data_IF_726711615252
#
_entry.id   IF_726711615252
#
_cell.length_a   1.000
_cell.length_b   1.000
_cell.length_c   1.000
_cell.angle_alpha   90.00
_cell.angle_beta   90.00
_cell.angle_gamma   90.00
#
_symmetry.space_group_name_H-M   'P 1'
#
loop_
_entity.id
_entity.type
_entity.pdbx_description
1 polymer ?
#
# COMPACT_ATOMS: atom_id res chain seq x y z
N UNK A 1 16.91 8.49 -21.34
CA UNK A 1 15.58 7.66 -21.79
C UNK A 1 14.35 8.14 -21.05
N UNK A 2 13.09 8.07 -21.63
CA UNK A 2 11.82 8.46 -21.08
C UNK A 2 11.00 7.32 -21.16
N UNK A 3 10.16 7.30 -19.66
CA UNK A 3 9.88 6.26 -19.58
C UNK A 3 8.24 7.00 -18.83
N UNK A 4 7.27 6.52 -19.52
CA UNK A 4 5.63 6.46 -19.06
C UNK A 4 5.33 5.55 -18.33
N UNK A 5 4.57 5.58 -17.03
CA UNK A 5 4.11 4.67 -16.20
C UNK A 5 2.53 4.89 -16.16
N UNK A 6 1.76 3.99 -15.98
CA UNK A 6 -0.02 4.66 -16.54
C UNK A 6 -0.26 3.72 -15.13
N UNK A 7 -0.46 4.79 -13.99
CA UNK A 7 -1.24 4.20 -12.64
C UNK A 7 -0.11 4.57 -11.31
N UNK A 8 -0.86 5.32 -10.51
CA UNK A 8 0.39 5.16 -9.50
C UNK A 8 -0.27 4.30 -8.39
N UNK A 9 -0.04 3.10 -8.50
CA UNK A 9 -0.43 1.68 -6.79
C UNK A 9 1.25 0.84 -6.79
N UNK A 10 0.82 0.47 -5.93
CA UNK A 10 2.28 -0.38 -5.73
C UNK A 10 3.39 -1.24 -6.23
N UNK A 11 2.42 -1.73 -7.67
CA UNK A 11 3.07 -2.12 -8.89
C UNK A 11 4.29 -1.15 -9.17
N UNK A 12 3.56 0.45 -9.85
CA UNK A 12 4.61 1.18 -10.03
C UNK A 12 5.20 1.88 -9.12
N UNK A 13 5.27 2.14 -7.63
CA UNK A 13 5.68 2.51 -6.39
C UNK A 13 7.13 1.51 -6.89
N UNK A 14 7.00 0.46 -7.01
CA UNK A 14 8.40 -0.53 -6.83
C UNK A 14 8.79 -0.54 -8.40
N UNK A 15 8.37 -0.23 -9.14
CA UNK A 15 9.01 0.26 -10.50
C UNK A 15 9.96 1.51 -10.85
N UNK A 16 9.66 2.47 -9.83
CA UNK A 16 10.25 3.55 -9.82
C UNK A 16 11.52 3.47 -8.66
N UNK A 17 11.57 2.31 -7.82
CA UNK A 17 12.81 2.16 -6.86
C UNK A 17 14.01 1.68 -7.93
N UNK A 18 13.25 0.58 -9.32
CA UNK A 18 14.06 -0.10 -10.03
C UNK A 18 14.26 0.67 -11.08
N UNK A 19 13.74 1.01 -11.63
CA UNK A 19 13.94 2.24 -12.90
C UNK A 19 14.17 3.69 -13.23
N UNK A 20 14.33 4.07 -11.50
CA UNK A 20 15.00 5.30 -11.53
C UNK A 20 16.34 6.05 -12.27
N UNK A 21 17.25 4.72 -11.96
CA UNK A 21 18.34 5.01 -12.16
C UNK A 21 18.46 4.91 -13.89
N UNK A 22 17.39 4.24 -14.52
CA UNK A 22 17.83 3.80 -15.72
C UNK A 22 17.21 5.55 -17.02
N UNK A 23 16.20 6.11 -16.66
CA UNK A 23 15.84 7.30 -17.38
C UNK A 23 15.05 8.18 -16.28
N UNK A 24 14.29 8.93 -17.11
CA UNK A 24 13.15 9.77 -16.23
C UNK A 24 12.00 9.63 -16.44
N UNK A 25 11.62 9.21 -15.01
CA UNK A 25 10.52 8.81 -14.41
C UNK A 25 8.79 9.71 -14.95
N UNK A 26 8.18 9.76 -15.83
CA UNK A 26 6.43 10.13 -15.84
C UNK A 26 5.36 9.42 -15.71
N UNK A 27 4.96 9.00 -14.05
CA UNK A 27 3.95 8.57 -13.75
C UNK A 27 2.45 9.12 -14.32
N UNK A 28 1.66 8.90 -14.91
CA UNK A 28 0.61 9.09 -15.00
C UNK A 28 -1.04 8.28 -13.97
N UNK A 29 -1.80 8.59 -13.36
CA UNK A 29 -2.80 8.47 -12.61
C UNK A 29 -3.77 9.43 -12.81
N UNK A 30 -4.70 8.11 -13.29
CA UNK A 30 -6.16 9.01 -13.59
C UNK A 30 -7.15 9.57 -12.32
N UNK A 31 -6.65 9.09 -11.41
CA UNK A 31 -6.92 9.55 -9.75
C UNK A 31 -6.44 10.90 -9.20
N UNK A 32 -6.42 11.71 -8.39
CA UNK A 32 -6.31 12.82 -7.85
C UNK A 32 -5.90 12.38 -6.88
N UNK A 33 -4.94 10.69 -6.79
CA UNK A 33 -4.36 10.36 -5.51
C UNK A 33 -3.52 9.27 -5.83
N UNK A 34 -2.54 9.20 -5.36
CA UNK A 34 -1.78 7.75 -5.38
C UNK A 34 -2.08 6.71 -4.54
N UNK A 35 -2.49 5.68 -4.77
CA UNK A 35 -1.93 3.94 -4.20
C UNK A 35 -3.35 3.43 -4.74
N UNK A 36 -3.51 3.64 -5.69
CA UNK A 36 -4.63 2.45 -6.50
C UNK A 36 -5.10 1.77 -5.46
N UNK A 37 -5.48 0.37 -5.29
CA UNK A 37 -6.44 -0.37 -4.76
C UNK A 37 -5.58 -0.19 -3.24
N UNK A 38 -4.33 0.43 -3.13
CA UNK A 38 -4.04 0.76 -1.66
C UNK A 38 -4.86 2.19 -1.13
N UNK A 39 -5.10 3.29 -1.88
CA UNK A 39 -6.07 4.26 -1.90
C UNK A 39 -6.70 4.35 -0.74
N UNK A 40 -6.50 5.64 0.36
CA UNK A 40 -7.33 6.06 1.26
C UNK A 40 -8.34 6.86 0.96
N UNK A 41 -9.63 6.89 1.39
CA UNK A 41 -10.49 8.26 1.00
C UNK A 41 -10.73 9.09 2.13
N UNK A 42 -10.02 10.36 1.39
CA UNK A 42 -10.39 11.68 2.50
C UNK A 42 -12.32 12.02 2.85
N UNK A 43 -12.82 11.30 3.79
CA UNK A 43 -13.78 12.79 3.99
C UNK A 43 -13.76 14.07 5.13
N UNK A 44 -14.47 14.94 5.10
CA UNK A 44 -14.52 16.43 6.12
C UNK A 44 -13.86 15.82 7.79
N UNK A 45 -14.45 14.78 8.19
CA UNK A 45 -13.96 14.58 9.62
C UNK A 45 -13.62 12.73 9.88
N UNK A 46 -13.16 12.54 8.46
CA UNK A 46 -12.82 10.91 8.59
C UNK A 46 -11.90 10.10 7.08
N UNK A 47 -11.01 9.44 7.39
CA UNK A 47 -10.37 8.73 6.33
C UNK A 47 -10.77 7.37 6.48
N UNK A 48 -10.82 6.68 5.25
CA UNK A 48 -11.05 5.26 5.68
C UNK A 48 -10.06 4.47 4.09
N UNK A 49 -9.88 3.11 4.70
CA UNK A 49 -9.11 2.66 3.76
C UNK A 49 -10.26 1.40 2.85
N UNK A 50 -10.43 2.20 2.15
CA UNK A 50 -11.71 1.66 1.17
C UNK A 50 -11.37 -0.05 0.06
N UNK A 51 -10.04 0.41 -0.12
CA UNK A 51 -9.35 -0.62 -0.96
C UNK A 51 -8.84 -2.30 -0.13
N UNK A 52 -7.34 -2.36 -0.59
CA UNK A 52 -7.00 -3.14 0.44
C UNK A 52 -6.95 -2.95 1.83
N UNK A 53 -7.56 -3.53 3.27
CA UNK A 53 -7.97 -3.72 4.16
C UNK A 53 -6.35 -4.03 5.22
N UNK A 54 -6.00 -5.09 4.46
CA UNK A 54 -4.64 -5.09 4.93
C UNK A 54 -3.62 -6.23 3.80
N UNK A 55 -2.58 -6.78 4.24
CA UNK A 55 -1.61 -7.33 3.39
C UNK A 55 -1.05 -8.43 4.13
N UNK A 56 -0.63 -9.33 3.16
CA UNK A 56 0.09 -10.49 3.68
C UNK A 56 1.92 -10.18 2.78
N UNK A 57 2.99 -10.68 3.55
CA UNK A 57 3.74 -10.93 2.91
C UNK A 57 4.74 -11.90 2.66
N UNK A 58 4.92 -13.19 1.67
CA UNK A 58 4.89 -14.17 1.62
C UNK A 58 6.71 -14.36 0.70
N UNK A 59 6.94 -13.70 0.22
CA UNK A 59 8.20 -13.88 -0.73
C UNK A 59 9.26 -12.74 -0.03
N UNK A 60 10.06 -13.83 -0.02
CA UNK A 60 11.34 -13.06 0.89
C UNK A 60 12.02 -11.69 0.38
N UNK A 61 11.87 -11.59 -1.12
CA UNK A 61 12.28 -10.50 -2.26
C UNK A 61 11.44 -8.99 -1.42
N UNK A 62 9.89 -9.43 -1.60
CA UNK A 62 8.82 -8.23 -0.91
C UNK A 62 9.06 -8.29 0.37
N UNK A 63 9.20 -9.53 1.65
CA UNK A 63 9.81 -9.04 2.65
C UNK A 63 11.03 -7.82 3.17
N UNK A 64 12.11 -8.01 2.71
CA UNK A 64 13.06 -7.34 2.46
C UNK A 64 12.29 -6.22 1.68
N UNK A 65 11.91 -5.89 0.68
CA UNK A 65 11.43 -4.55 0.18
C UNK A 65 10.53 -3.69 1.20
N UNK A 66 10.17 -4.93 2.28
CA UNK A 66 8.81 -3.90 3.23
C UNK A 66 9.88 -3.38 4.23
N UNK A 67 11.14 -3.61 4.46
CA UNK A 67 11.88 -3.82 5.78
C UNK A 67 11.96 -2.29 6.14
N UNK A 68 12.39 -1.10 5.10
CA UNK A 68 12.30 0.22 5.69
C UNK A 68 11.36 0.78 6.06
N UNK A 69 10.16 0.49 5.56
CA UNK A 69 8.88 0.66 6.01
C UNK A 69 8.52 0.40 7.18
N UNK A 70 9.08 -0.77 7.62
CA UNK A 70 8.35 -1.17 9.08
C UNK A 70 9.01 -0.95 10.29
N UNK A 71 10.64 -0.69 9.70
CA UNK A 71 11.35 0.52 10.71
C UNK A 71 10.93 1.47 10.74
N UNK A 72 10.19 2.44 9.74
CA UNK A 72 9.90 3.95 9.98
C UNK A 72 9.19 3.52 10.58
N UNK A 73 8.07 2.80 10.61
CA UNK A 73 6.07 2.54 11.27
C UNK A 73 5.76 3.22 10.39
N UNK A 74 5.64 3.86 9.26
CA UNK A 74 4.98 4.26 8.00
C UNK A 74 4.12 2.61 7.88
N UNK A 75 4.92 1.70 8.14
CA UNK A 75 4.28 0.01 7.88
C UNK A 75 4.23 -0.86 9.24
N UNK A 76 2.91 -1.36 9.62
CA UNK A 76 2.93 -2.31 10.77
C UNK A 76 2.72 -3.26 10.67
N UNK A 77 2.67 -4.27 11.70
CA UNK A 77 2.01 -5.51 11.71
C UNK A 77 0.74 -4.91 12.32
N UNK A 78 -0.99 -5.89 11.81
CA UNK A 78 -1.57 -5.39 12.34
C UNK A 78 -2.52 -6.68 13.36
N UNK A 79 -2.59 -6.15 14.36
CA UNK A 79 -3.22 -6.82 15.41
C UNK A 79 -4.67 -6.63 16.20
N UNK A 80 -5.86 -6.90 15.59
CA UNK A 80 -7.08 -6.29 15.19
C UNK A 80 -7.61 -7.24 16.75
N UNK A 81 -8.64 -6.68 17.19
CA UNK A 81 -9.95 -7.74 17.97
C UNK A 81 -10.69 -8.40 17.18
N UNK A 82 -10.41 -9.94 15.99
CA UNK A 82 -10.83 -9.68 15.52
C UNK A 82 -12.20 -11.21 16.06
N UNK A 83 -13.39 -10.88 15.35
CA UNK A 83 -13.81 -12.45 15.53
C UNK A 83 -14.63 -13.24 14.16
N UNK A 84 -14.66 -13.81 13.71
CA UNK A 84 -15.53 -14.72 12.89
C UNK A 84 -16.68 -15.03 13.04
N UNK A 85 -17.65 -15.16 12.13
CA UNK A 85 -18.66 -15.06 12.29
C UNK A 85 -19.08 -16.04 10.93
N UNK A 86 -20.19 -17.53 10.97
CA UNK A 86 -20.40 -18.10 10.44
C UNK A 86 -21.95 -18.29 10.62
N UNK A 87 -22.79 -19.00 9.13
CA UNK A 87 -23.74 -19.22 9.33
C UNK A 87 -24.15 -20.11 10.46
N UNK A 88 -25.65 -20.36 10.90
CA UNK A 88 -25.73 -20.80 12.17
C UNK A 88 -24.54 -21.48 12.81
N UNK A 89 -23.29 -20.93 12.91
CA UNK A 89 -22.40 -21.25 14.07
C UNK A 89 -22.01 -19.99 14.64
N UNK A 90 -21.81 -20.22 16.26
CA UNK A 90 -21.58 -19.49 17.39
C UNK A 90 -20.01 -18.75 16.64
N UNK A 91 -19.94 -16.99 16.97
CA UNK A 91 -18.91 -16.72 17.01
C UNK A 91 -17.49 -17.08 17.11
N UNK A 92 -16.31 -17.40 16.59
CA UNK A 92 -15.34 -17.97 17.01
C UNK A 92 -13.71 -17.66 16.48
N UNK A 93 -13.01 -17.73 16.99
CA UNK A 93 -11.65 -16.95 16.64
C UNK A 93 -10.83 -17.59 15.92
N UNK A 94 -10.51 -17.23 14.54
CA UNK A 94 -9.70 -17.64 13.28
C UNK A 94 -8.17 -17.18 13.67
N UNK A 95 -7.44 -18.22 13.87
CA UNK A 95 -5.89 -17.48 13.84
C UNK A 95 -5.40 -17.04 12.44
N UNK A 96 -4.93 -16.61 12.72
CA UNK A 96 -3.52 -15.66 11.43
C UNK A 96 -2.57 -16.49 11.29
N UNK A 97 -1.70 -17.33 10.80
CA UNK A 97 -0.37 -17.97 10.34
C UNK A 97 0.40 -17.07 9.86
N UNK A 98 0.02 -15.96 9.32
CA UNK A 98 0.81 -14.81 8.60
C UNK A 98 1.11 -13.08 9.49
N UNK A 99 1.86 -12.36 9.31
CA UNK A 99 1.52 -10.69 9.77
C UNK A 99 0.87 -10.47 8.42
N UNK A 100 0.07 -9.01 9.18
CA UNK A 100 -0.90 -8.86 8.48
C UNK A 100 -0.45 -7.31 8.62
N UNK A 101 -0.17 -6.80 7.43
CA UNK A 101 0.47 -5.30 7.37
C UNK A 101 -0.66 -4.39 7.08
N UNK A 102 -0.54 -3.06 7.64
CA UNK A 102 -1.39 -2.08 7.60
C UNK A 102 -0.74 -1.00 7.82
N UNK A 103 -0.68 -0.03 6.43
CA UNK A 103 0.02 1.56 6.24
C UNK A 103 -0.80 2.50 7.10
N UNK A 104 0.21 3.09 8.02
CA UNK A 104 0.14 4.20 8.85
C UNK A 104 0.62 5.73 9.10
N UNK A 105 -0.29 6.33 8.87
CA UNK A 105 -1.70 6.68 9.41
C UNK A 105 -3.02 6.06 8.68
N UNK A 106 -1.94 6.00 6.85
CA UNK A 106 -3.35 5.30 6.19
C UNK A 106 -2.44 4.40 5.08
N UNK A 107 -3.12 3.36 4.20
CA UNK A 107 -2.92 2.15 3.90
C UNK A 107 -1.95 2.91 2.83
N UNK A 108 -2.36 4.04 2.03
CA UNK A 108 -1.11 4.58 1.02
C UNK A 108 -0.18 5.39 1.69
N UNK A 109 -0.06 5.72 3.01
CA UNK A 109 0.97 6.64 2.73
C UNK A 109 2.75 6.28 2.98
N UNK A 110 2.91 4.79 3.40
CA UNK A 110 3.98 4.17 2.81
C UNK A 110 4.62 4.30 1.72
N UNK A 111 3.19 3.99 0.36
CA UNK A 111 3.71 4.19 -1.06
C UNK A 111 3.90 5.55 -1.14
N UNK A 112 3.88 6.41 -1.37
CA UNK A 112 3.77 8.34 -1.39
C UNK A 112 5.61 8.68 -1.63
N UNK A 113 6.62 7.79 -0.74
CA UNK A 113 7.42 8.40 -0.78
C UNK A 113 8.06 7.69 -2.15
N UNK A 114 7.73 6.62 -2.28
CA UNK A 114 8.25 5.30 -3.68
C UNK A 114 7.69 6.52 -5.16
N UNK A 115 7.08 7.43 -4.74
CA UNK A 115 7.18 8.61 -5.93
C UNK A 115 7.80 10.06 -5.83
N UNK A 116 8.23 9.71 -4.90
CA UNK A 116 8.98 11.44 -4.61
C UNK A 116 10.13 11.27 -5.73
N UNK A 117 10.10 12.63 -6.07
CA UNK A 117 11.53 12.57 -6.97
C UNK A 117 11.20 12.25 -8.21
N UNK A 118 10.06 11.88 -8.76
CA UNK A 118 9.57 11.46 -9.96
C UNK A 118 8.37 12.54 -10.64
N UNK A 119 7.99 13.15 -11.91
CA UNK A 119 6.98 13.43 -12.10
C UNK A 119 5.58 12.60 -11.85
N UNK A 120 4.78 13.30 -11.52
CA UNK A 120 3.26 12.66 -11.51
C UNK A 120 1.73 13.49 -11.55
N UNK A 121 1.99 13.06 -12.94
CA UNK A 121 0.56 13.73 -13.27
C UNK A 121 -1.05 13.03 -12.51
N UNK A 122 -1.97 14.05 -12.22
CA UNK A 122 -3.04 13.59 -11.99
C UNK A 122 -4.48 13.85 -12.44
N UNK A 123 -5.57 13.29 -13.01
CA UNK A 123 -6.86 13.99 -12.89
C UNK A 123 -7.53 14.29 -11.95
#
# INVERSE_FOLDING_TARGET
>A
MNIAIIGAGLSSATLCQNLGALGTLTIFEKSRGMGGRMATRQGVDAAWDHGAPCFIARDSGFKQFLQPFLKDQTLTEWHPKMTTLGLNQKPYKRTWFEPHYVGQPTMNHWLKPLFAGHAVETQ
#
